data_IF_897533965360
#
_entry.id   IF_897533965360
#
_cell.length_a   1.000
_cell.length_b   1.000
_cell.length_c   1.000
_cell.angle_alpha   90.00
_cell.angle_beta   90.00
_cell.angle_gamma   90.00
#
_symmetry.space_group_name_H-M   'P 1'
#
loop_
_entity.id
_entity.type
_entity.pdbx_description
1 polymer ?
#
# COMPACT_ATOMS: atom_id res chain seq x y z
N UNK A 1 -11.78 -16.14 -2.92
CA UNK A 1 -12.77 -15.77 -2.43
C UNK A 1 -13.67 -16.79 -1.39
N UNK A 2 -13.28 -17.71 -0.70
CA UNK A 2 -14.36 -18.54 -0.09
C UNK A 2 -13.73 -18.68 1.77
N UNK A 3 -12.69 -17.28 2.01
CA UNK A 3 -12.64 -16.39 3.51
C UNK A 3 -12.97 -15.33 3.40
N UNK A 4 -14.18 -14.94 2.74
CA UNK A 4 -14.62 -13.64 3.31
C UNK A 4 -15.92 -14.03 3.99
N UNK A 5 -16.12 -15.04 4.19
CA UNK A 5 -17.80 -15.59 5.25
C UNK A 5 -17.54 -15.87 6.26
N UNK A 6 -16.20 -15.99 7.35
CA UNK A 6 -16.18 -15.92 8.61
C UNK A 6 -16.46 -14.67 9.50
N UNK A 7 -17.67 -15.08 9.76
CA UNK A 7 -18.28 -14.11 10.27
C UNK A 7 -17.20 -13.67 11.98
N UNK A 8 -16.68 -12.72 11.66
CA UNK A 8 -15.87 -11.86 13.32
C UNK A 8 -14.27 -11.89 12.55
N UNK A 9 -13.86 -11.79 11.26
CA UNK A 9 -12.31 -11.89 11.20
C UNK A 9 -12.18 -9.93 10.79
N UNK A 10 -11.54 -9.13 11.47
CA UNK A 10 -11.81 -7.71 11.61
C UNK A 10 -10.53 -7.72 10.98
N UNK A 11 -10.39 -6.34 9.83
CA UNK A 11 -9.82 -6.19 8.96
C UNK A 11 -8.77 -5.26 9.79
N UNK A 12 -7.51 -5.53 9.59
CA UNK A 12 -6.31 -4.94 10.17
C UNK A 12 -6.47 -3.05 10.02
N UNK A 13 -6.17 -1.97 10.47
CA UNK A 13 -6.28 -0.80 10.24
C UNK A 13 -5.17 -0.39 8.62
N UNK A 14 -3.82 -1.04 8.33
CA UNK A 14 -3.63 -0.74 7.22
C UNK A 14 -4.91 -1.69 6.15
N UNK A 15 -5.33 -2.62 6.30
CA UNK A 15 -6.13 -3.51 5.06
C UNK A 15 -7.05 -2.41 5.02
N UNK A 16 -8.13 -1.76 6.03
CA UNK A 16 -9.04 -0.50 5.82
C UNK A 16 -8.85 0.65 5.35
N UNK A 17 -7.63 0.81 5.69
CA UNK A 17 -7.13 1.99 5.70
C UNK A 17 -6.65 2.59 3.54
N UNK A 18 -5.83 1.59 3.64
CA UNK A 18 -5.63 1.17 1.68
C UNK A 18 -6.74 0.95 0.91
N UNK A 19 -7.49 -0.43 1.46
CA UNK A 19 -9.10 -0.01 1.07
C UNK A 19 -9.55 0.66 0.53
N UNK A 20 -9.83 1.56 1.70
CA UNK A 20 -10.50 3.12 1.69
C UNK A 20 -10.44 4.01 0.71
N UNK A 21 -8.78 4.27 0.96
CA UNK A 21 -8.27 5.40 0.00
C UNK A 21 -8.21 4.81 -1.85
N UNK A 22 -7.52 3.35 -1.64
CA UNK A 22 -8.03 2.95 -2.76
C UNK A 22 -9.50 3.29 -4.23
N UNK A 23 -10.15 3.26 -3.10
CA UNK A 23 -11.83 3.43 -3.60
C UNK A 23 -12.18 4.55 -3.89
N UNK A 24 -12.02 5.54 -2.80
CA UNK A 24 -11.54 6.64 -3.13
C UNK A 24 -11.28 7.51 -4.11
N UNK A 25 -10.18 6.88 -3.63
CA UNK A 25 -8.99 7.34 -5.59
C UNK A 25 -9.57 6.83 -7.01
N UNK A 26 -10.25 5.48 -6.98
CA UNK A 26 -10.90 5.21 -8.23
C UNK A 26 -12.15 5.92 -8.46
N UNK A 27 -12.99 6.55 -7.41
CA UNK A 27 -14.41 7.51 -7.92
C UNK A 27 -13.78 8.28 -8.04
N UNK A 28 -12.43 8.77 -7.40
CA UNK A 28 -12.30 10.31 -7.73
C UNK A 28 -11.48 10.63 -9.48
N UNK A 29 -11.34 9.48 -9.39
CA UNK A 29 -10.63 9.29 -11.27
C UNK A 29 -11.73 8.86 -12.23
N UNK A 30 -12.98 8.97 -11.55
CA UNK A 30 -13.70 8.81 -12.77
C UNK A 30 -13.59 7.56 -13.49
N UNK A 31 -13.29 6.51 -13.13
CA UNK A 31 -13.08 5.91 -13.32
C UNK A 31 -14.32 4.90 -13.69
N UNK A 32 -14.65 4.52 -15.09
CA UNK A 32 -16.18 3.12 -15.52
C UNK A 32 -15.80 2.23 -16.26
N UNK A 33 -17.12 1.21 -15.74
CA UNK A 33 -16.71 0.05 -16.49
C UNK A 33 -16.31 -0.86 -15.78
N UNK A 34 -15.93 -1.98 -17.02
CA UNK A 34 -15.02 -3.23 -16.48
C UNK A 34 -13.37 -3.33 -16.36
N UNK A 35 -13.10 -1.67 -16.95
CA UNK A 35 -11.23 -1.82 -16.44
C UNK A 35 -10.79 -2.18 -14.96
N UNK A 36 -9.87 -3.29 -15.03
CA UNK A 36 -8.94 -3.18 -14.02
C UNK A 36 -8.52 -1.87 -13.30
N UNK A 37 -8.63 -1.83 -12.20
CA UNK A 37 -7.92 -1.32 -11.22
C UNK A 37 -7.12 -1.86 -11.01
N UNK A 38 -5.56 -1.66 -10.95
CA UNK A 38 -4.29 -2.39 -10.08
C UNK A 38 -3.88 -1.37 -9.49
N UNK A 39 -3.48 -2.09 -7.81
CA UNK A 39 -2.78 -1.30 -6.78
C UNK A 39 -1.27 -2.33 -6.38
N UNK A 40 -0.54 -2.04 -5.52
CA UNK A 40 0.68 -2.62 -5.18
C UNK A 40 0.62 -2.01 -3.72
N UNK A 41 1.31 -2.86 -2.92
CA UNK A 41 0.98 -2.61 -1.62
C UNK A 41 2.83 -3.29 -0.88
N UNK A 42 3.66 -2.47 -0.76
CA UNK A 42 5.53 -2.74 -0.29
C UNK A 42 5.07 -3.43 1.06
N UNK A 43 5.39 -4.69 1.04
CA UNK A 43 5.71 -5.74 2.20
C UNK A 43 6.90 -5.54 2.89
N UNK A 44 7.35 -5.91 3.79
CA UNK A 44 8.46 -6.39 4.90
C UNK A 44 8.59 -7.42 4.56
N UNK A 45 9.97 -7.87 3.30
CA UNK A 45 10.26 -9.22 3.67
C UNK A 45 10.86 -10.27 4.88
N UNK A 46 11.19 -8.78 5.49
CA UNK A 46 11.86 -9.59 6.80
C UNK A 46 11.45 -10.48 7.55
N UNK A 47 9.99 -10.11 8.20
CA UNK A 47 9.24 -10.76 8.52
C UNK A 47 8.77 -12.25 8.09
N UNK A 48 8.73 -12.41 6.86
CA UNK A 48 7.90 -13.76 6.26
C UNK A 48 9.91 -14.81 5.92
N UNK A 49 10.92 -14.06 6.13
CA UNK A 49 12.17 -14.56 5.60
C UNK A 49 12.69 -14.62 7.18
N UNK A 50 12.32 -14.47 8.07
CA UNK A 50 12.93 -14.72 9.43
C UNK A 50 14.65 -15.04 9.40
N UNK A 51 14.88 -15.93 10.30
CA UNK A 51 16.16 -16.60 10.26
C UNK A 51 17.16 -15.98 9.70
N UNK A 52 16.34 -16.48 8.02
CA UNK A 52 17.50 -16.50 6.54
C UNK A 52 17.86 -15.45 6.45
N UNK A 53 17.30 -14.32 6.95
CA UNK A 53 18.00 -12.92 7.20
C UNK A 53 18.39 -12.77 8.83
N UNK A 54 20.00 -12.10 8.58
CA UNK A 54 20.47 -11.54 9.74
C UNK A 54 19.33 -9.90 11.04
N UNK A 55 19.21 -10.55 12.07
CA UNK A 55 18.69 -9.42 12.80
C UNK A 55 18.91 -7.54 12.63
N UNK A 56 19.95 -7.59 11.81
CA UNK A 56 20.45 -6.00 11.71
C UNK A 56 21.06 -5.85 10.05
N UNK A 57 19.81 -6.52 9.02
CA UNK A 57 20.05 -6.78 7.83
C UNK A 57 19.58 -5.25 7.45
N UNK A 58 21.06 -5.10 6.90
CA UNK A 58 20.85 -3.57 6.53
C UNK A 58 20.65 -3.22 4.83
N UNK A 59 20.02 -4.33 4.52
CA UNK A 59 20.00 -4.00 2.56
C UNK A 59 18.34 -3.60 2.39
N UNK A 60 17.78 -3.56 0.94
CA UNK A 60 16.06 -3.73 0.80
C UNK A 60 16.21 -5.57 1.03
N UNK A 61 14.92 -5.18 1.91
CA UNK A 61 14.12 -6.22 1.68
C UNK A 61 12.25 -5.96 1.77
N UNK A 62 11.94 -5.53 0.53
CA UNK A 62 10.74 -5.35 0.65
C UNK A 62 10.45 -5.41 -1.21
N UNK A 63 9.48 -6.34 -0.89
CA UNK A 63 8.33 -6.77 -1.93
C UNK A 63 7.22 -6.44 -2.16
N UNK A 64 6.56 -6.21 -3.62
CA UNK A 64 5.35 -5.57 -3.98
C UNK A 64 4.23 -7.14 -3.67
N UNK A 65 3.25 -6.59 -3.12
CA UNK A 65 2.32 -7.36 -3.05
C UNK A 65 1.57 -6.33 -3.95
N UNK A 66 0.61 -7.74 -5.45
CA UNK A 66 -0.33 -6.75 -5.76
C UNK A 66 -2.03 -6.91 -6.10
N UNK A 67 -2.40 -5.94 -5.82
CA UNK A 67 -4.03 -6.38 -5.60
C UNK A 67 -4.45 -5.94 -7.20
N UNK A 68 -5.67 -6.85 -7.85
CA UNK A 68 -6.43 -6.05 -8.57
C UNK A 68 -8.00 -6.30 -8.55
N UNK A 69 -9.22 -5.21 -8.96
CA UNK A 69 -10.58 -4.80 -8.85
C UNK A 69 -10.94 -4.68 -9.86
N UNK A 70 -12.43 -5.09 -10.88
CA UNK A 70 -12.99 -4.65 -11.28
C UNK A 70 -12.95 -3.18 -10.39
N UNK A 71 -13.36 -1.76 -11.77
CA UNK A 71 -13.53 -0.82 -11.03
C UNK A 71 -14.95 -0.24 -10.12
N UNK A 72 -15.90 -1.41 -11.16
CA UNK A 72 -17.29 -1.19 -10.77
C UNK A 72 -17.68 -1.73 -9.56
N UNK A 73 -16.98 -2.89 -8.91
CA UNK A 73 -17.02 -4.01 -7.93
C UNK A 73 -16.06 -2.81 -7.11
N UNK A 74 -14.80 -2.33 -7.14
CA UNK A 74 -14.32 -1.69 -5.73
C UNK A 74 -15.06 -0.70 -6.00
N UNK A 75 -15.43 0.51 -6.34
CA UNK A 75 -16.29 1.59 -5.95
C UNK A 75 -17.65 1.47 -5.44
N UNK A 76 -18.60 0.08 -6.22
CA UNK A 76 -19.73 -0.05 -5.41
C UNK A 76 -19.90 -1.04 -4.23
N UNK A 77 -19.35 -2.13 -4.27
CA UNK A 77 -19.25 -3.06 -3.23
C UNK A 77 -18.85 -2.03 -1.75
N UNK A 78 -18.90 -2.68 -0.32
CA UNK A 78 -19.16 -2.15 0.69
C UNK A 78 -16.93 -2.16 0.82
N UNK A 79 -16.99 -1.18 2.15
CA UNK A 79 -15.05 -1.20 2.07
C UNK A 79 -14.67 -2.85 2.50
N UNK A 80 -15.45 -3.27 3.21
CA UNK A 80 -14.71 -4.48 3.46
C UNK A 80 -14.42 -5.40 2.08
N UNK A 81 -15.32 -5.50 1.01
CA UNK A 81 -14.27 -5.94 -0.11
C UNK A 81 -12.83 -5.62 -0.56
N UNK A 82 -13.19 -4.16 -0.24
CA UNK A 82 -11.59 -3.65 -1.14
C UNK A 82 -10.57 -3.44 0.36
N UNK A 83 -10.82 -3.90 1.16
CA UNK A 83 -9.99 -4.39 2.48
C UNK A 83 -9.53 -5.91 2.72
N UNK A 84 -10.52 -6.63 1.94
CA UNK A 84 -10.17 -8.37 1.80
C UNK A 84 -9.18 -8.71 0.71
N UNK A 85 -9.60 -7.63 -0.99
CA UNK A 85 -8.55 -7.57 -1.86
C UNK A 85 -7.04 -7.24 -1.47
N UNK A 86 -7.26 -6.16 -0.49
CA UNK A 86 -5.57 -5.97 0.20
C UNK A 86 -5.11 -7.22 1.03
N UNK A 87 -5.82 -7.43 1.83
CA UNK A 87 -5.71 -8.33 2.68
C UNK A 87 -4.83 -10.18 1.95
N UNK A 88 -5.74 -10.25 0.77
CA UNK A 88 -5.29 -11.53 -0.19
C UNK A 88 -4.46 -11.07 -0.77
N UNK A 89 -4.14 -9.66 -1.11
CA UNK A 89 -3.23 -9.58 -1.95
C UNK A 89 -1.88 -9.49 -1.02
N UNK A 90 -1.68 -9.14 0.73
CA UNK A 90 -0.96 -9.26 1.46
C UNK A 90 -0.16 -10.49 2.05
N UNK A 91 -1.58 -11.40 2.38
CA UNK A 91 -1.34 -12.83 2.54
C UNK A 91 -0.68 -13.81 1.46
N UNK A 92 -0.82 -13.47 -0.47
CA UNK A 92 -0.44 -14.26 -0.94
C UNK A 92 1.25 -13.98 -0.97
N UNK A 93 2.29 -13.07 -0.27
CA UNK A 93 3.17 -12.66 -0.21
C UNK A 93 3.76 -13.67 0.79
N UNK A 94 4.08 -15.65 0.53
CA UNK A 94 5.05 -16.24 1.23
C UNK A 94 6.76 -16.16 0.93
N UNK A 95 7.40 -16.99 1.18
CA UNK A 95 8.23 -17.51 0.94
C UNK A 95 8.99 -17.59 -0.25
N UNK A 96 7.83 -18.85 -1.05
CA UNK A 96 8.00 -19.04 -2.47
C UNK A 96 7.37 -17.95 -3.11
N UNK A 97 6.86 -16.90 -3.07
CA UNK A 97 6.63 -15.62 -3.59
C UNK A 97 7.76 -15.29 -3.84
N UNK A 98 8.69 -14.65 -2.45
CA UNK A 98 9.49 -13.67 -2.81
C UNK A 98 10.64 -14.06 -3.52
N UNK A 99 10.73 -15.76 -3.30
CA UNK A 99 12.18 -16.10 -4.24
C UNK A 99 11.90 -16.10 -5.61
N UNK A 100 10.33 -16.66 -6.29
CA UNK A 100 10.51 -16.94 -7.23
C UNK A 100 10.22 -15.26 -7.69
N UNK A 101 9.56 -13.88 -7.18
CA UNK A 101 9.87 -12.71 -7.61
C UNK A 101 11.03 -12.96 -8.13
N UNK A 102 12.27 -12.68 -6.84
CA UNK A 102 13.91 -12.49 -7.07
C UNK A 102 14.22 -13.48 -8.62
N UNK A 103 13.83 -14.51 -8.51
CA UNK A 103 14.19 -15.22 -9.70
C UNK A 103 13.94 -14.57 -11.01
N UNK A 104 12.44 -14.40 -11.21
CA UNK A 104 11.62 -13.36 -12.56
C UNK A 104 12.17 -11.86 -12.15
N UNK A 105 12.70 -11.53 -11.27
CA UNK A 105 13.81 -10.41 -11.84
C UNK A 105 14.98 -10.72 -12.15
N UNK A 106 16.13 -11.46 -11.54
CA UNK A 106 17.20 -11.82 -12.46
C UNK A 106 17.21 -11.85 -13.94
N UNK A 107 15.96 -12.99 -14.19
CA UNK A 107 16.06 -13.47 -15.49
C UNK A 107 15.34 -11.97 -16.61
N UNK A 108 14.34 -11.24 -15.97
CA UNK A 108 13.34 -10.48 -16.66
C UNK A 108 13.94 -8.69 -16.78
N UNK A 109 15.07 -8.48 -15.62
CA UNK A 109 15.06 -7.47 -15.33
C UNK A 109 17.16 -7.09 -15.48
N UNK A 110 17.27 -7.43 -16.69
CA UNK A 110 19.37 -7.55 -16.96
C UNK A 110 19.68 -5.81 -17.40
N UNK A 111 18.18 -4.92 -17.50
CA UNK A 111 18.45 -3.29 -17.43
C UNK A 111 17.61 -2.51 -16.86
N UNK A 112 16.43 -3.03 -16.36
CA UNK A 112 15.11 -2.10 -15.60
C UNK A 112 16.10 -1.86 -14.35
N UNK A 113 15.28 -0.55 -13.66
CA UNK A 113 15.26 -0.09 -12.17
C UNK A 113 13.67 -0.31 -12.11
N UNK A 114 13.74 -0.48 -11.22
CA UNK A 114 12.49 -0.13 -10.03
C UNK A 114 11.06 -1.37 -10.81
N UNK A 115 9.73 -0.85 -10.16
CA UNK A 115 9.12 -2.15 -10.95
C UNK A 115 8.52 -1.52 -12.27
N UNK A 116 8.48 -2.60 -13.60
CA UNK A 116 8.40 -2.49 -14.72
C UNK A 116 6.77 -1.53 -14.93
N UNK A 117 6.29 -0.44 -16.20
CA UNK A 117 5.53 0.17 -15.85
C UNK A 117 3.79 -1.04 -16.13
N UNK A 118 4.42 -1.91 -17.35
CA UNK A 118 3.10 -3.40 -17.71
C UNK A 118 3.02 -3.81 -16.45
N UNK A 119 3.59 -3.94 -14.81
CA UNK A 119 2.84 -4.38 -13.92
C UNK A 119 2.12 -3.99 -13.36
N UNK A 120 2.50 -2.24 -13.69
CA UNK A 120 1.41 -1.60 -13.12
C UNK A 120 0.92 -0.40 -13.68
N UNK A 121 0.07 -0.61 -15.03
CA UNK A 121 -0.02 -0.01 -15.80
C UNK A 121 -1.22 1.75 -15.04
N UNK A 122 -1.01 2.70 -15.53
CA UNK A 122 -1.88 3.68 -15.65
C UNK A 122 -3.39 3.56 -15.81
N UNK A 123 -3.99 3.93 -14.84
CA UNK A 123 -3.90 4.50 -13.66
C UNK A 123 -4.07 3.53 -12.28
N UNK A 124 -2.83 2.79 -11.92
CA UNK A 124 -2.12 2.26 -10.79
C UNK A 124 -2.21 3.08 -9.59
N UNK A 125 -2.01 2.30 -8.36
CA UNK A 125 -1.78 3.22 -7.49
C UNK A 125 -0.42 2.34 -6.68
N UNK A 126 0.36 3.37 -5.63
CA UNK A 126 1.60 2.28 -4.98
C UNK A 126 1.03 2.62 -3.50
N UNK A 127 0.94 1.94 -2.49
CA UNK A 127 0.88 1.79 -1.30
C UNK A 127 2.04 1.91 -0.76
N UNK A 128 2.30 2.30 1.22
CA UNK A 128 3.61 2.12 1.34
C UNK A 128 3.39 2.84 2.74
N UNK A 129 3.40 2.04 3.87
CA UNK A 129 3.39 1.83 5.25
C UNK A 129 4.54 2.14 6.03
N UNK A 130 4.64 3.34 6.84
CA UNK A 130 5.55 3.48 7.54
C UNK A 130 5.21 4.22 9.14
N UNK A 131 3.67 3.42 9.61
CA UNK A 131 3.34 3.41 10.25
C UNK A 131 4.45 2.61 11.77
N UNK A 132 4.87 1.61 11.46
CA UNK A 132 5.68 0.13 11.75
C UNK A 132 7.38 0.96 11.92
N UNK A 133 7.65 1.98 11.25
CA UNK A 133 9.30 2.60 11.52
C UNK A 133 8.99 3.72 12.33
N UNK A 134 10.25 3.78 13.00
CA UNK A 134 10.24 4.29 14.53
C UNK A 134 11.02 5.84 14.00
N UNK A 135 9.74 6.59 13.66
CA UNK A 135 10.08 7.79 12.97
C UNK A 135 10.10 8.65 14.04
N UNK A 136 9.40 8.53 15.27
CA UNK A 136 9.09 9.74 16.47
C UNK A 136 10.26 8.95 17.59
N UNK A 137 11.16 8.21 17.17
CA UNK A 137 11.71 7.39 18.35
C UNK A 137 13.41 8.41 18.23
N UNK A 138 13.72 8.74 17.58
CA UNK A 138 14.98 9.51 17.25
C UNK A 138 15.32 11.16 18.10
N UNK A 139 15.84 11.42 19.37
CA UNK A 139 15.92 12.52 19.42
C UNK A 139 17.47 12.50 19.84
N UNK A 140 18.12 13.88 18.91
CA UNK A 140 19.01 14.36 18.91
C UNK A 140 19.69 15.30 20.22
N UNK A 141 19.13 15.19 21.12
CA UNK A 141 19.37 16.46 21.81
C UNK A 141 18.36 17.91 22.28
N UNK A 142 17.14 17.54 20.95
CA UNK A 142 16.18 18.96 21.25
C UNK A 142 15.12 18.45 21.01
N UNK A 143 14.44 17.19 21.62
CA UNK A 143 13.45 16.44 21.51
C UNK A 143 13.04 15.52 20.24
N UNK A 144 12.40 14.86 19.95
CA UNK A 144 11.46 14.33 18.95
C UNK A 144 10.95 15.63 18.02
N UNK A 145 11.08 14.54 16.38
CA UNK A 145 10.32 15.19 15.45
C UNK A 145 9.02 15.85 15.64
N UNK A 146 8.39 16.79 15.28
CA UNK A 146 7.03 17.51 15.25
C UNK A 146 6.47 17.07 13.74
N UNK A 147 7.48 16.43 12.75
CA UNK A 147 6.61 15.93 11.55
C UNK A 147 7.94 15.06 11.02
N UNK A 148 7.70 13.78 10.55
CA UNK A 148 8.36 13.21 9.70
C UNK A 148 7.91 13.04 8.36
N UNK A 149 7.96 12.68 7.07
CA UNK A 149 7.11 12.36 6.13
C UNK A 149 8.28 12.39 4.57
N UNK A 150 7.10 11.78 3.47
CA UNK A 150 8.24 11.72 1.88
C UNK A 150 8.55 13.23 1.89
N UNK A 151 9.49 14.47 1.50
CA UNK A 151 9.79 15.10 0.58
C UNK A 151 9.22 15.64 -0.49
N UNK A 152 9.17 14.34 -1.47
CA UNK A 152 8.76 14.05 -2.58
C UNK A 152 8.41 13.01 -2.93
N UNK A 153 7.43 12.14 -3.03
CA UNK A 153 6.75 11.30 -3.69
C UNK A 153 6.41 11.31 -5.44
N UNK A 154 6.60 10.27 -5.85
CA UNK A 154 6.52 10.02 -7.31
C UNK A 154 4.85 10.07 -7.75
N UNK A 155 4.20 10.60 -8.85
CA UNK A 155 2.93 10.59 -8.69
C UNK A 155 2.43 8.86 -8.62
N UNK A 156 0.79 8.83 -8.58
CA UNK A 156 -0.14 7.64 -7.90
C UNK A 156 0.59 6.97 -6.23
N UNK A 157 1.38 7.75 -5.70
CA UNK A 157 1.48 7.11 -4.61
C UNK A 157 0.99 7.82 -3.23
N UNK A 158 0.61 6.70 -2.67
CA UNK A 158 0.03 6.68 -1.08
C UNK A 158 1.14 6.47 0.17
N UNK A 159 1.41 7.59 0.79
CA UNK A 159 2.09 6.98 2.39
C UNK A 159 1.38 6.92 3.52
N UNK A 160 1.15 6.35 3.80
CA UNK A 160 0.72 6.15 5.60
C UNK A 160 1.39 6.25 6.62
N UNK A 161 1.92 7.48 7.20
CA UNK A 161 2.56 7.89 8.81
C UNK A 161 1.58 7.85 9.38
N UNK A 162 2.71 7.44 10.71
CA UNK A 162 2.19 7.26 11.92
C UNK A 162 1.75 8.77 12.45
N UNK A 163 1.30 9.41 13.39
CA UNK A 163 0.91 11.02 13.74
C UNK A 163 1.82 11.05 14.82
N UNK A 164 2.49 12.02 14.50
CA UNK A 164 3.56 12.62 15.51
C UNK A 164 2.80 12.71 17.05
N UNK A 165 1.71 13.01 17.19
CA UNK A 165 0.90 12.90 18.63
C UNK A 165 1.46 12.01 19.60
N UNK A 166 1.30 10.31 18.46
CA UNK A 166 1.60 9.18 18.80
C UNK A 166 0.08 8.37 19.33
N UNK A 167 -1.18 9.33 19.37
CA UNK A 167 -2.50 8.93 19.97
C UNK A 167 -3.57 7.42 18.87
N UNK A 168 -2.14 7.36 18.30
CA UNK A 168 -2.81 6.07 17.04
C UNK A 168 -3.81 6.49 15.73
N UNK A 169 -3.39 7.99 15.86
CA UNK A 169 -4.20 8.47 14.50
C UNK A 169 -2.57 8.06 13.47
N UNK A 170 -2.61 8.38 11.99
CA UNK A 170 -2.37 7.80 10.95
C UNK A 170 -2.49 9.32 9.75
N UNK A 171 -1.88 9.50 9.01
CA UNK A 171 -1.57 10.79 8.63
C UNK A 171 -1.45 9.79 6.71
N UNK A 172 -2.34 10.17 6.23
CA UNK A 172 -2.36 9.91 4.58
C UNK A 172 -1.58 10.57 3.68
N UNK A 173 -0.32 10.87 2.95
CA UNK A 173 0.07 11.39 2.34
C UNK A 173 -0.22 10.66 0.79
N UNK A 174 -0.43 11.82 0.34
CA UNK A 174 -1.18 11.15 -1.67
C UNK A 174 -0.49 12.39 -2.38
N UNK A 175 -0.07 11.81 -3.51
CA UNK A 175 0.69 11.84 -4.89
C UNK A 175 -0.32 11.73 -5.98
N UNK A 176 -1.24 12.82 -6.56
CA UNK A 176 -2.45 12.12 -7.38
C UNK A 176 -2.19 13.66 -8.30
N UNK A 177 -2.34 13.67 -9.39
CA UNK A 177 -3.27 14.68 -10.68
C UNK A 177 -3.89 15.30 -9.77
N UNK A 178 -3.55 17.02 -9.78
CA UNK A 178 -4.56 18.10 -9.32
C UNK A 178 -6.25 17.64 -9.71
N UNK A 179 -6.93 17.10 -10.84
CA UNK A 179 -7.71 17.08 -10.92
C UNK A 179 -8.67 15.52 -9.85
N UNK A 180 -7.75 14.97 -9.54
CA UNK A 180 -7.92 13.77 -8.86
C UNK A 180 -7.96 14.17 -7.33
N UNK A 181 -7.03 14.92 -6.66
CA UNK A 181 -6.87 15.62 -5.38
C UNK A 181 -7.89 16.27 -5.78
N UNK A 182 -8.89 17.32 -5.73
CA UNK A 182 -9.60 18.15 -5.74
C UNK A 182 -10.78 17.41 -5.28
N UNK A 183 -11.57 16.07 -5.86
CA UNK A 183 -12.15 15.12 -6.00
C UNK A 183 -12.23 14.67 -4.74
N UNK A 184 -11.07 13.94 -4.51
CA UNK A 184 -10.96 12.88 -3.02
C UNK A 184 -10.98 12.82 -2.06
N UNK A 185 -11.00 14.63 -1.51
CA UNK A 185 -11.67 14.92 -0.72
C UNK A 185 -13.21 15.12 -0.07
N UNK A 186 -13.84 15.29 -1.32
CA UNK A 186 -15.21 14.96 -1.31
C UNK A 186 -15.56 13.71 -1.20
N UNK A 187 -15.01 12.48 -1.21
CA UNK A 187 -14.96 10.51 -0.92
C UNK A 187 -13.82 9.70 0.12
N UNK A 188 -13.08 11.18 0.88
CA UNK A 188 -12.56 10.42 1.65
C UNK A 188 -12.87 10.62 3.10
N UNK A 189 -13.54 11.93 3.05
CA UNK A 189 -13.99 11.41 4.39
C UNK A 189 -15.48 11.12 4.39
N UNK A 190 -16.40 10.13 3.71
CA UNK A 190 -17.34 9.62 3.23
C UNK A 190 -17.23 8.15 3.90
N UNK A 191 -17.31 8.14 5.63
CA UNK A 191 -16.17 6.73 5.63
C UNK A 191 -18.07 5.95 6.30
#
# INVERSE_FOLDING_TARGET
MKDLEEEGAYFTTFESLAGHLWRCVARARGLKGEMGCKTSVAVNARRILGKKLPDNYSGNATIAAFAESGVGDLTEKPLSYAAGIMREAIKSVDEEYIFSSLDCMVLERKNQTGIPDHWLPNPSLYFTSWVHLPLYKTDFGWGTPLFVGPPLAPPNVLVLIPSHTQDGSIDAVATLSAPVMEKLESYAFEI
#
